data_IF_908221464848
#
_entry.id   IF_908221464848
#
_cell.length_a   1.000
_cell.length_b   1.000
_cell.length_c   1.000
_cell.angle_alpha   90.00
_cell.angle_beta   90.00
_cell.angle_gamma   90.00
#
_symmetry.space_group_name_H-M   'P 1'
#
loop_
_entity.id
_entity.type
_entity.pdbx_description
1 polymer ?
#
# COMPACT_ATOMS: atom_id res chain seq x y z
N UNK A 1 14.93 11.92 19.64
CA UNK A 1 15.40 11.48 17.90
C UNK A 1 14.77 12.65 17.03
N UNK A 2 15.12 12.33 16.19
CA UNK A 2 15.03 12.73 14.96
C UNK A 2 13.38 12.77 14.37
N UNK A 3 12.21 13.59 14.27
CA UNK A 3 10.90 12.94 13.58
C UNK A 3 11.23 14.27 12.20
N UNK A 4 11.07 13.28 11.33
CA UNK A 4 10.44 13.72 9.80
C UNK A 4 9.11 13.49 9.60
N UNK A 5 8.40 14.49 8.92
CA UNK A 5 7.10 14.74 8.60
C UNK A 5 6.92 14.61 7.21
N UNK A 6 6.16 13.52 6.62
CA UNK A 6 5.56 13.65 5.74
C UNK A 6 4.34 13.90 5.16
N UNK A 7 3.48 15.01 4.02
CA UNK A 7 2.50 15.50 3.87
C UNK A 7 2.01 15.20 2.73
N UNK A 8 0.94 14.95 2.60
CA UNK A 8 -0.01 15.15 1.32
C UNK A 8 -1.09 15.68 1.48
N UNK A 9 -1.74 16.32 0.25
CA UNK A 9 -2.69 17.56 -0.02
C UNK A 9 -3.64 16.49 -0.77
N UNK A 10 -5.08 16.45 -0.69
CA UNK A 10 -6.09 15.87 -1.50
C UNK A 10 -6.83 16.73 -2.02
N UNK A 11 -7.28 17.18 -3.38
CA UNK A 11 -8.15 18.36 -3.90
C UNK A 11 -9.09 17.18 -4.57
N UNK A 12 -10.80 18.15 -4.82
CA UNK A 12 -11.55 17.04 -5.63
C UNK A 12 -11.26 18.42 -7.03
N UNK A 13 -11.64 17.59 -7.57
CA UNK A 13 -11.98 17.94 -9.37
C UNK A 13 -13.12 17.57 -9.96
N UNK A 14 -14.01 17.48 -8.94
CA UNK A 14 -15.40 16.77 -9.28
C UNK A 14 -15.63 15.54 -9.63
N UNK A 15 -17.06 15.14 -9.14
CA UNK A 15 -17.79 13.48 -9.04
C UNK A 15 -16.78 12.83 -7.72
N UNK A 16 -15.92 12.03 -8.36
CA UNK A 16 -15.20 11.05 -7.35
C UNK A 16 -13.43 11.05 -8.12
N UNK A 17 -13.65 12.07 -8.66
CA UNK A 17 -11.98 12.37 -9.27
C UNK A 17 -11.31 13.54 -7.94
N UNK A 18 -10.09 12.76 -8.10
CA UNK A 18 -9.04 13.26 -6.62
C UNK A 18 -7.65 13.50 -7.28
N UNK A 19 -7.19 15.05 -7.24
CA UNK A 19 -5.69 14.55 -7.13
C UNK A 19 -5.01 14.72 -5.87
N UNK A 20 -4.21 13.74 -5.99
CA UNK A 20 -3.29 13.95 -4.69
C UNK A 20 -1.86 14.01 -4.90
N UNK A 21 -1.30 15.32 -3.99
CA UNK A 21 -0.02 15.88 -3.96
C UNK A 21 0.83 15.46 -3.00
N UNK A 22 1.57 14.78 -3.17
CA UNK A 22 2.82 14.98 -2.22
C UNK A 22 4.57 15.82 -2.69
N UNK A 23 4.96 16.34 -2.06
CA UNK A 23 6.57 17.29 -2.26
C UNK A 23 6.88 17.50 -3.46
N UNK A 24 5.37 18.10 -4.52
CA UNK A 24 5.88 18.57 -5.98
C UNK A 24 4.94 17.41 -6.70
N UNK A 25 5.58 15.73 -6.47
CA UNK A 25 4.47 14.98 -7.49
C UNK A 25 2.95 14.76 -7.24
N UNK A 26 2.10 14.33 -8.30
CA UNK A 26 0.94 14.35 -8.01
C UNK A 26 0.37 12.86 -8.91
N UNK A 27 -0.55 12.29 -8.56
CA UNK A 27 -1.47 11.53 -9.49
C UNK A 27 -2.75 11.50 -8.59
N UNK A 28 -3.87 11.04 -9.57
CA UNK A 28 -4.86 10.85 -9.46
C UNK A 28 -5.56 9.54 -9.15
N UNK A 29 -6.81 9.54 -8.81
CA UNK A 29 -7.30 8.71 -7.89
C UNK A 29 -9.01 9.10 -8.15
N UNK A 30 -9.62 7.74 -8.49
CA UNK A 30 -11.21 8.18 -9.22
C UNK A 30 -11.73 6.76 -8.57
N UNK A 31 -13.02 6.28 -8.89
CA UNK A 31 -13.93 4.73 -9.08
C UNK A 31 -14.28 4.21 -10.27
N UNK A 32 -14.20 2.97 -10.28
CA UNK A 32 -14.68 2.76 -11.40
C UNK A 32 -16.58 3.13 -11.77
N UNK A 33 -16.70 3.28 -13.17
CA UNK A 33 -18.09 3.70 -13.75
C UNK A 33 -19.29 2.79 -12.54
N UNK A 34 -19.12 1.54 -12.41
CA UNK A 34 -20.78 0.76 -11.57
C UNK A 34 -20.63 1.43 -10.36
N UNK A 35 -19.49 2.35 -9.59
CA UNK A 35 -19.94 3.00 -8.28
C UNK A 35 -20.27 4.27 -8.41
N UNK A 36 -19.77 5.24 -9.66
CA UNK A 36 -20.25 6.69 -9.81
C UNK A 36 -18.57 7.14 -10.60
N UNK A 37 -17.75 6.43 -10.65
CA UNK A 37 -16.71 7.21 -10.61
C UNK A 37 -16.21 7.23 -12.37
N UNK A 38 -15.08 7.47 -12.73
CA UNK A 38 -15.14 7.55 -14.25
C UNK A 38 -13.85 6.61 -14.89
N UNK A 39 -13.67 5.71 -14.02
CA UNK A 39 -12.69 4.52 -13.96
C UNK A 39 -11.23 5.40 -15.01
N UNK A 40 -10.72 6.33 -14.59
CA UNK A 40 -9.81 7.05 -15.38
C UNK A 40 -8.49 7.09 -14.47
N UNK A 41 -8.43 6.44 -13.11
CA UNK A 41 -7.50 6.06 -12.15
C UNK A 41 -8.01 5.44 -11.18
N UNK A 42 -6.73 4.59 -10.48
CA UNK A 42 -6.81 3.65 -9.37
C UNK A 42 -8.07 4.01 -8.38
N UNK A 43 -8.55 3.37 -7.38
CA UNK A 43 -9.20 3.85 -6.13
C UNK A 43 -8.29 3.99 -5.40
N UNK A 44 -9.11 4.86 -3.71
CA UNK A 44 -8.34 4.51 -3.17
C UNK A 44 -7.17 3.38 -2.30
N UNK A 45 -8.28 2.11 -2.27
CA UNK A 45 -8.01 1.23 -2.00
C UNK A 45 -6.90 0.07 -2.77
N UNK A 46 -6.88 0.34 -3.94
CA UNK A 46 -5.89 0.10 -5.10
C UNK A 46 -4.89 0.75 -4.89
N UNK A 47 -4.37 2.08 -4.89
CA UNK A 47 -3.60 3.21 -4.40
C UNK A 47 -3.08 2.11 -3.17
N UNK A 48 -3.38 1.98 -2.21
CA UNK A 48 -2.55 1.03 -1.05
C UNK A 48 -2.67 0.29 -0.88
N UNK A 49 -3.22 -1.20 -1.66
CA UNK A 49 -2.04 -1.97 -1.98
C UNK A 49 -0.69 -1.75 -2.61
N UNK A 50 -1.00 -0.42 -4.12
CA UNK A 50 0.33 -0.01 -4.25
C UNK A 50 1.43 0.09 -3.79
N UNK A 51 1.02 0.60 -2.71
CA UNK A 51 1.74 1.38 -2.10
C UNK A 51 2.39 0.23 -0.74
N UNK A 52 1.73 -0.37 -0.32
CA UNK A 52 2.17 -1.78 0.03
C UNK A 52 3.04 -2.33 -0.68
N UNK A 53 2.81 -2.71 -1.77
CA UNK A 53 3.90 -3.50 -2.45
C UNK A 53 4.98 -2.78 -3.00
N UNK A 54 5.03 -1.39 -3.33
CA UNK A 54 6.19 -0.77 -3.72
C UNK A 54 7.00 -0.68 -2.21
N UNK A 55 6.20 -0.18 -1.48
CA UNK A 55 7.11 -0.30 -0.03
C UNK A 55 8.03 -1.73 0.42
N UNK A 56 7.38 -2.40 -0.09
CA UNK A 56 7.97 -4.25 0.14
C UNK A 56 9.18 -4.16 -0.73
N UNK A 57 9.13 -4.04 -2.43
CA UNK A 57 9.78 -3.48 -3.30
C UNK A 57 11.07 -2.55 -3.00
N UNK A 58 10.92 -1.56 -2.25
CA UNK A 58 11.72 -0.81 -2.09
C UNK A 58 12.42 -1.31 -0.27
N UNK A 59 12.15 -1.18 0.53
CA UNK A 59 12.95 -2.37 1.33
C UNK A 59 13.79 -3.75 0.82
N UNK A 60 13.86 -4.57 -0.26
CA UNK A 60 14.69 -5.61 -0.86
C UNK A 60 15.50 -4.20 -1.30
N UNK A 61 15.27 -3.43 -2.10
CA UNK A 61 16.18 -2.80 -3.09
C UNK A 61 17.20 -1.50 -2.11
N UNK A 62 16.71 -1.26 -1.07
CA UNK A 62 17.75 -0.86 0.06
C UNK A 62 18.69 -1.56 0.76
N UNK A 63 18.55 -2.87 0.74
CA UNK A 63 19.12 -4.27 1.50
C UNK A 63 19.60 -5.25 0.56
N UNK A 64 19.62 -5.41 -0.41
CA UNK A 64 19.39 -6.81 -0.84
C UNK A 64 21.13 -6.70 -1.19
N UNK A 65 21.56 -5.81 -1.65
CA UNK A 65 23.52 -5.81 -1.16
C UNK A 65 24.32 -6.34 0.00
N UNK A 66 23.69 -5.87 1.13
CA UNK A 66 24.23 -6.21 2.00
C UNK A 66 23.47 -7.36 2.78
N UNK A 67 22.63 -7.98 2.02
CA UNK A 67 21.93 -9.44 2.31
C UNK A 67 22.69 -10.87 1.70
N UNK A 68 24.09 -10.14 0.09
CA UNK A 68 24.39 -10.92 -0.60
C UNK A 68 23.16 -11.52 -1.63
N UNK A 69 22.07 -11.14 -1.62
CA UNK A 69 21.09 -11.41 -2.69
C UNK A 69 21.16 -11.71 -4.03
N UNK A 70 21.63 -12.22 -5.10
CA UNK A 70 22.05 -12.02 -6.69
C UNK A 70 20.60 -12.38 -7.26
N UNK A 71 19.80 -11.22 -7.08
CA UNK A 71 18.27 -11.11 -7.49
C UNK A 71 18.48 -11.04 -9.27
N UNK A 72 17.66 -11.52 -9.67
CA UNK A 72 17.84 -11.77 -11.40
C UNK A 72 16.23 -10.68 -11.86
N UNK A 73 15.16 -10.80 -10.67
CA UNK A 73 14.08 -10.07 -10.77
C UNK A 73 12.98 -10.64 -9.72
N UNK A 74 12.25 -9.65 -9.80
CA UNK A 74 11.52 -9.55 -8.10
C UNK A 74 9.81 -9.16 -8.54
N UNK A 75 8.53 -9.74 -8.04
CA UNK A 75 7.59 -8.70 -8.71
C UNK A 75 6.41 -9.32 -7.09
N UNK A 76 5.92 -7.96 -6.94
CA UNK A 76 4.86 -8.54 -5.55
C UNK A 76 3.58 -8.15 -6.28
N UNK A 77 2.95 -8.97 -5.92
CA UNK A 77 1.14 -9.06 -5.87
C UNK A 77 0.11 -8.70 -4.86
N UNK A 78 -0.01 -7.92 -4.68
CA UNK A 78 -0.84 -7.67 -3.07
C UNK A 78 -2.55 -7.84 -3.67
N UNK A 79 -3.35 -8.17 -3.05
CA UNK A 79 -4.91 -8.76 -3.39
C UNK A 79 -5.65 -8.39 -1.54
N UNK A 80 -6.06 -7.45 -2.20
CA UNK A 80 -7.08 -7.44 -0.79
C UNK A 80 -8.61 -8.03 -1.36
N UNK A 81 -8.62 -8.22 0.13
CA UNK A 81 -10.34 -8.80 0.31
C UNK A 81 -11.52 -7.55 0.78
N UNK A 82 -12.60 -7.03 0.44
CA UNK A 82 -13.31 -6.35 1.70
C UNK A 82 -14.65 -7.08 1.48
N UNK A 83 -15.13 -7.19 2.69
CA UNK A 83 -16.43 -7.89 2.74
C UNK A 83 -17.73 -6.53 2.25
N UNK A 84 -18.34 -6.83 1.58
CA UNK A 84 -19.24 -6.09 0.87
C UNK A 84 -20.79 -6.27 1.68
N UNK A 85 -21.11 -6.97 2.69
CA UNK A 85 -21.76 -6.65 3.55
C UNK A 85 -21.81 -5.34 4.57
N UNK A 86 -20.61 -4.78 4.67
CA UNK A 86 -20.35 -3.68 5.39
C UNK A 86 -21.67 -2.41 4.46
N UNK A 87 -21.24 -2.77 3.02
CA UNK A 87 -22.32 -1.78 2.35
C UNK A 87 -23.43 -2.05 2.07
N UNK A 88 -24.03 -3.21 2.66
CA UNK A 88 -25.21 -3.54 2.77
C UNK A 88 -25.72 -3.27 4.41
N UNK A 89 -25.43 -2.37 5.40
CA UNK A 89 -25.56 -1.85 6.71
C UNK A 89 -24.70 -2.63 8.03
N UNK A 90 -24.46 -4.02 7.85
CA UNK A 90 -23.65 -4.35 8.65
C UNK A 90 -22.71 -3.84 9.76
N UNK A 91 -23.36 -3.58 10.97
CA UNK A 91 -22.54 -2.96 11.58
C UNK A 91 -20.98 -3.26 12.28
N UNK A 92 -21.02 -4.83 12.44
CA UNK A 92 -19.55 -5.75 13.08
C UNK A 92 -18.77 -6.01 11.77
N UNK A 93 -18.93 -5.37 10.90
CA UNK A 93 -18.04 -5.98 9.25
C UNK A 93 -17.03 -4.87 9.08
N UNK A 94 -16.01 -5.01 8.92
CA UNK A 94 -14.77 -4.22 9.05
C UNK A 94 -14.99 -3.30 7.65
N UNK A 95 -14.77 -2.39 7.93
CA UNK A 95 -14.92 -0.79 6.64
C UNK A 95 -13.93 -1.36 6.03
N UNK A 96 -12.82 -1.66 5.61
CA UNK A 96 -11.16 -1.73 4.41
C UNK A 96 -11.34 -2.79 4.48
N UNK A 97 -10.11 -3.37 4.32
CA UNK A 97 -9.70 -4.87 4.00
C UNK A 97 -10.25 -6.09 4.86
N UNK A 98 -10.55 -6.67 4.63
CA UNK A 98 -10.96 -7.87 5.79
C UNK A 98 -9.84 -8.93 5.97
N UNK A 99 -8.71 -8.87 4.71
CA UNK A 99 -7.48 -9.48 4.55
C UNK A 99 -7.30 -9.09 3.35
N UNK A 100 -5.57 -9.05 3.38
CA UNK A 100 -4.21 -8.97 1.93
C UNK A 100 -3.95 -9.96 2.51
N UNK A 101 -3.27 -10.08 0.73
CA UNK A 101 -2.50 -11.39 0.60
C UNK A 101 -1.48 -10.73 0.01
N UNK A 102 -0.56 -11.26 0.11
CA UNK A 102 1.00 -10.96 -0.43
C UNK A 102 1.53 -12.13 -1.17
N UNK A 103 1.50 -12.26 -2.81
CA UNK A 103 2.29 -13.38 -3.41
C UNK A 103 3.54 -12.71 -3.78
N UNK A 104 5.01 -13.03 -3.41
CA UNK A 104 6.07 -12.99 -3.97
C UNK A 104 6.87 -13.69 -5.51
N UNK A 105 7.29 -13.20 -6.10
CA UNK A 105 7.27 -13.60 -6.98
C UNK A 105 9.16 -13.76 -7.06
N UNK A 106 10.10 -14.19 -6.92
CA UNK A 106 11.47 -14.21 -7.48
C UNK A 106 11.92 -14.93 -7.82
N UNK A 107 12.98 -14.25 -8.53
CA UNK A 107 13.95 -15.33 -9.05
C UNK A 107 15.67 -14.43 -8.74
N UNK A 108 16.34 -15.58 -8.10
CA UNK A 108 17.86 -15.00 -7.83
C UNK A 108 18.57 -16.44 -7.69
N UNK A 109 19.74 -16.30 -7.77
CA UNK A 109 20.87 -17.39 -7.77
C UNK A 109 21.32 -17.24 -6.22
N UNK A 110 20.21 -17.73 -5.39
CA UNK A 110 20.27 -17.77 -3.83
C UNK A 110 20.04 -19.04 -3.69
N UNK A 111 19.70 -19.55 -1.82
CA UNK A 111 19.04 -21.00 -1.90
C UNK A 111 17.63 -20.58 -1.43
N UNK A 112 17.05 -21.60 -0.66
CA UNK A 112 15.43 -21.32 -0.72
C UNK A 112 15.54 -20.57 0.76
N UNK A 113 16.62 -20.71 1.72
CA UNK A 113 16.69 -20.19 2.62
C UNK A 113 16.98 -18.69 2.95
N UNK A 114 17.60 -18.28 2.12
CA UNK A 114 18.63 -17.20 1.79
C UNK A 114 17.10 -16.11 0.86
N UNK A 115 16.45 -16.84 0.54
CA UNK A 115 15.65 -16.16 -0.11
C UNK A 115 14.33 -15.99 1.04
N UNK A 116 13.95 -17.01 2.01
CA UNK A 116 13.18 -16.89 2.74
C UNK A 116 13.68 -16.13 3.97
N UNK A 117 14.69 -16.08 4.17
CA UNK A 117 15.42 -14.80 5.23
C UNK A 117 14.95 -13.28 4.86
N UNK A 118 14.99 -13.28 3.75
CA UNK A 118 14.95 -11.77 2.68
C UNK A 118 13.47 -11.97 2.76
N UNK A 119 12.58 -12.93 2.34
CA UNK A 119 11.16 -12.38 2.65
C UNK A 119 10.97 -11.80 4.16
N UNK A 120 11.08 -12.51 4.87
CA UNK A 120 11.29 -12.39 6.61
C UNK A 120 11.43 -11.30 7.09
N UNK A 121 12.95 -10.83 6.23
CA UNK A 121 13.48 -9.55 6.44
C UNK A 121 12.33 -7.86 6.11
N UNK A 122 11.86 -8.33 4.76
CA UNK A 122 11.28 -7.48 4.03
C UNK A 122 9.78 -7.18 4.96
N UNK A 123 9.49 -8.40 5.58
CA UNK A 123 7.96 -8.27 6.28
C UNK A 123 8.05 -7.71 7.50
N UNK A 124 9.42 -7.77 8.05
CA UNK A 124 9.50 -6.89 9.16
C UNK A 124 10.13 -5.79 9.41
N UNK A 125 10.39 -5.46 8.23
CA UNK A 125 11.29 -3.74 7.94
C UNK A 125 10.15 -2.91 7.07
N UNK A 126 8.88 -3.03 6.70
CA UNK A 126 8.17 -2.55 5.64
C UNK A 126 7.53 -1.52 6.73
N UNK A 127 7.45 -0.20 6.28
CA UNK A 127 6.85 1.26 6.94
C UNK A 127 5.30 0.59 7.03
N UNK A 128 4.69 0.55 5.39
CA UNK A 128 3.13 0.63 4.84
C UNK A 128 2.92 -0.51 5.76
N UNK A 129 3.50 -2.19 5.60
CA UNK A 129 2.98 -2.65 6.26
C UNK A 129 2.77 -2.68 8.10
N UNK A 130 3.66 -2.11 8.78
CA UNK A 130 3.73 -1.74 9.96
C UNK A 130 2.28 -1.06 10.63
N UNK A 131 2.41 0.28 9.67
CA UNK A 131 1.13 1.12 9.76
C UNK A 131 -0.34 0.39 9.60
N UNK A 132 -0.21 -0.86 8.89
CA UNK A 132 -1.65 -1.11 8.56
C UNK A 132 -1.59 -1.99 10.01
N UNK A 133 -0.67 -2.49 10.24
CA UNK A 133 -0.74 -4.28 11.33
C UNK A 133 -0.84 -2.98 12.70
N UNK A 134 -0.20 -1.93 12.84
CA UNK A 134 0.14 -1.20 13.86
C UNK A 134 -0.44 0.23 13.93
N UNK A 135 -2.00 0.41 14.15
CA UNK A 135 -2.41 1.38 13.82
C UNK A 135 -2.01 2.52 14.49
N UNK A 136 -1.28 3.63 14.19
CA UNK A 136 -1.21 5.24 14.34
C UNK A 136 -2.12 5.79 15.39
N UNK A 137 -1.98 6.40 16.25
CA UNK A 137 -2.89 7.50 17.13
C UNK A 137 -3.31 8.53 15.65
N UNK A 138 -4.28 8.93 15.54
CA UNK A 138 -5.26 10.03 14.58
C UNK A 138 -5.81 10.88 15.53
N UNK A 139 -5.65 11.62 14.76
CA UNK A 139 -5.61 13.01 15.85
C UNK A 139 -6.80 13.78 13.70
N UNK A 140 -7.73 14.39 14.32
CA UNK A 140 -8.71 15.24 13.66
C UNK A 140 -8.65 16.72 13.58
N UNK A 141 -8.77 17.66 12.86
CA UNK A 141 -8.96 19.20 12.62
C UNK A 141 -10.06 19.31 11.49
N UNK A 142 -10.79 20.58 11.75
CA UNK A 142 -11.73 21.00 10.73
C UNK A 142 -11.18 22.12 11.06
N UNK A 143 -10.97 22.48 9.33
CA UNK A 143 -10.34 24.08 9.11
C UNK A 143 -11.63 24.81 8.17
N UNK A 144 -12.37 25.87 8.47
CA UNK A 144 -13.45 25.79 7.64
C UNK A 144 -12.57 27.45 6.85
#
# INVERSE_FOLDING_TARGET
MAKQLLKAEVESLGGLQLKCSARGFEFMIDEPENVGGTNEAMNPLEALLCSLGACKMMVVRFFYQAKKIKLNSMRVEIIGEIDSDRLKGKPDVKVGFSKIITNYYIDADNTDEEIKDLVAFIEKTCPVKDTIVNAPEMELHINP
#
